data_IF_852595097386
#
_entry.id   IF_852595097386
#
_cell.length_a   1.000
_cell.length_b   1.000
_cell.length_c   1.000
_cell.angle_alpha   90.00
_cell.angle_beta   90.00
_cell.angle_gamma   90.00
#
_symmetry.space_group_name_H-M   'P 1'
#
loop_
_entity.id
_entity.type
_entity.pdbx_description
1 polymer ?
#
# COMPACT_ATOMS: atom_id res chain seq x y z
N UNK A 1 20.00 -25.23 -24.53
CA UNK A 1 19.05 -24.11 -24.53
C UNK A 1 18.35 -23.64 -23.25
N UNK A 2 18.80 -22.70 -22.14
CA UNK A 2 18.07 -22.65 -20.56
C UNK A 2 18.41 -21.09 -20.75
N UNK A 3 17.24 -20.26 -20.44
CA UNK A 3 16.61 -19.58 -19.86
C UNK A 3 15.70 -19.55 -19.94
N UNK A 4 15.28 -20.05 -18.47
CA UNK A 4 14.32 -19.58 -17.05
C UNK A 4 13.06 -18.94 -17.43
N UNK A 5 12.27 -19.65 -17.27
CA UNK A 5 10.65 -19.28 -17.02
C UNK A 5 11.04 -18.77 -15.46
N UNK A 6 11.08 -18.00 -14.59
CA UNK A 6 10.91 -17.56 -13.58
C UNK A 6 10.90 -15.98 -13.35
N UNK A 7 9.64 -15.78 -13.34
CA UNK A 7 9.43 -14.24 -13.15
C UNK A 7 7.51 -14.46 -13.26
N UNK A 8 7.31 -14.72 -11.94
CA UNK A 8 5.75 -14.72 -11.19
C UNK A 8 5.45 -14.51 -10.22
N UNK A 9 6.84 -14.66 -9.28
CA UNK A 9 7.01 -14.82 -8.00
C UNK A 9 7.04 -13.27 -7.59
N UNK A 10 6.07 -12.46 -7.02
CA UNK A 10 6.63 -11.16 -5.79
C UNK A 10 6.32 -10.46 -6.51
N UNK A 11 5.65 -9.46 -7.33
CA UNK A 11 5.84 -7.90 -7.47
C UNK A 11 5.49 -6.96 -6.42
N UNK A 12 5.19 -7.90 -5.06
CA UNK A 12 5.64 -7.14 -3.67
C UNK A 12 6.87 -7.76 -2.75
N UNK A 13 7.82 -8.37 -3.34
CA UNK A 13 8.75 -8.91 -2.94
C UNK A 13 9.65 -7.99 -2.32
N UNK A 14 9.38 -7.50 -0.86
CA UNK A 14 10.13 -6.85 -0.11
C UNK A 14 9.85 -6.36 1.17
N UNK A 15 9.16 -5.21 1.07
CA UNK A 15 8.33 -5.08 2.34
C UNK A 15 7.31 -5.13 3.47
N UNK A 16 7.95 -6.09 4.33
CA UNK A 16 7.20 -6.10 5.77
C UNK A 16 7.53 -4.57 6.03
N UNK A 17 6.54 -3.57 6.12
CA UNK A 17 6.55 -2.27 6.57
C UNK A 17 6.63 -2.50 8.17
N UNK A 18 7.80 -2.57 8.83
CA UNK A 18 8.08 -2.53 9.84
C UNK A 18 8.32 -0.94 10.75
N UNK A 19 7.01 -0.72 10.58
CA UNK A 19 6.97 0.58 10.86
C UNK A 19 5.30 1.21 11.25
N UNK A 20 4.90 0.44 12.22
CA UNK A 20 3.80 0.50 13.14
C UNK A 20 4.55 0.21 14.75
N UNK A 21 4.96 0.89 15.26
CA UNK A 21 5.97 0.45 16.05
C UNK A 21 4.75 0.05 16.91
N UNK A 22 5.54 -1.55 17.47
CA UNK A 22 4.26 -2.48 18.45
C UNK A 22 5.41 -2.21 19.32
N UNK A 23 5.22 -1.69 20.20
CA UNK A 23 5.96 -1.70 21.72
C UNK A 23 6.18 -2.69 22.02
N UNK A 24 6.94 -3.73 21.98
CA UNK A 24 6.95 -4.80 23.21
C UNK A 24 7.94 -4.44 23.69
N UNK A 25 7.01 -3.88 24.99
CA UNK A 25 6.98 -3.40 26.50
C UNK A 25 6.83 -4.91 27.05
N UNK A 26 8.29 -5.53 28.01
CA UNK A 26 8.35 -6.51 28.52
C UNK A 26 7.43 -6.29 30.03
N UNK A 27 7.13 -7.30 30.64
CA UNK A 27 5.81 -6.80 31.50
C UNK A 27 6.06 -6.38 32.78
N UNK A 28 5.53 -5.22 33.02
CA UNK A 28 6.07 -4.76 34.45
C UNK A 28 4.35 -4.76 35.10
N UNK A 29 4.12 -5.73 36.06
CA UNK A 29 2.65 -6.03 36.67
C UNK A 29 2.18 -4.13 37.19
N UNK A 30 1.32 -3.31 36.55
CA UNK A 30 0.87 -2.69 37.27
C UNK A 30 -0.89 -1.97 36.03
N UNK A 31 -1.76 -2.32 36.75
CA UNK A 31 -3.36 -2.24 36.20
C UNK A 31 -3.12 -1.13 34.90
N UNK A 32 -2.03 -1.00 33.91
CA UNK A 32 -2.80 -0.48 33.06
C UNK A 32 -3.49 -0.55 31.92
N UNK A 33 -4.56 0.42 31.07
CA UNK A 33 -5.79 -0.42 30.04
C UNK A 33 -4.49 -0.76 28.92
N UNK A 34 -4.56 -2.28 28.07
CA UNK A 34 -4.12 -2.41 27.35
C UNK A 34 -4.65 -1.74 26.14
N UNK A 35 -4.28 -0.73 25.58
CA UNK A 35 -4.39 0.13 24.33
C UNK A 35 -4.56 -0.99 23.14
N UNK A 36 -5.18 -1.99 22.74
CA UNK A 36 -4.94 -2.60 21.74
C UNK A 36 -5.35 -1.68 20.54
N UNK A 37 -3.78 -1.45 19.98
CA UNK A 37 -4.37 -0.57 18.78
C UNK A 37 -4.60 -1.52 17.56
N UNK A 38 -5.90 -1.75 17.52
CA UNK A 38 -6.80 -2.52 16.77
C UNK A 38 -6.03 -2.24 15.42
N UNK A 39 -6.78 -3.70 14.72
CA UNK A 39 -6.87 -3.61 12.90
C UNK A 39 -7.28 -1.94 12.92
N UNK A 40 -7.13 -1.59 11.68
CA UNK A 40 -7.96 -0.47 11.31
C UNK A 40 -9.37 -0.43 11.42
N UNK A 41 -10.32 0.33 11.76
CA UNK A 41 -11.66 -0.28 10.72
C UNK A 41 -12.14 0.08 9.61
N UNK A 42 -10.86 0.62 8.73
CA UNK A 42 -10.67 0.87 7.38
C UNK A 42 -9.83 0.59 6.64
N UNK A 43 -9.63 -0.10 5.13
CA UNK A 43 -8.38 0.00 4.13
C UNK A 43 -8.92 0.36 2.64
N UNK A 44 -8.87 1.52 2.55
CA UNK A 44 -8.94 2.21 1.20
C UNK A 44 -7.80 1.52 0.41
N UNK A 45 -8.21 1.18 -0.73
CA UNK A 45 -7.63 0.56 -1.82
C UNK A 45 -7.66 1.66 -3.17
N UNK A 46 -6.70 2.64 -3.48
CA UNK A 46 -6.87 3.42 -4.40
C UNK A 46 -5.95 2.03 -5.13
N UNK A 47 -6.36 2.31 -6.51
CA UNK A 47 -6.40 2.16 -8.06
C UNK A 47 -5.76 2.54 -8.83
N UNK A 48 -5.15 3.10 -9.62
CA UNK A 48 -4.50 4.33 -10.86
C UNK A 48 -4.38 3.87 -11.85
N UNK A 49 -4.89 3.10 -12.88
CA UNK A 49 -4.69 2.85 -14.10
C UNK A 49 -4.62 4.43 -14.78
N UNK A 50 -3.32 5.01 -14.80
CA UNK A 50 -3.89 6.28 -15.23
C UNK A 50 -2.59 6.34 -16.61
N UNK A 51 -1.77 5.32 -16.92
CA UNK A 51 -1.19 5.16 -18.22
C UNK A 51 -2.14 5.40 -19.79
N UNK A 52 -2.75 6.56 -19.89
CA UNK A 52 -3.69 7.30 -20.61
C UNK A 52 -3.97 8.37 -20.34
N UNK A 53 -4.44 9.67 -20.90
CA UNK A 53 -4.85 10.65 -20.86
C UNK A 53 -5.59 11.56 -19.72
N UNK A 54 -5.48 10.48 -18.61
CA UNK A 54 -5.77 11.37 -17.66
C UNK A 54 -4.57 11.15 -16.37
N UNK A 55 -3.16 11.20 -17.16
CA UNK A 55 -2.44 10.97 -16.49
C UNK A 55 -1.76 12.46 -15.81
N UNK A 56 -2.23 13.49 -16.11
CA UNK A 56 -1.91 14.87 -15.68
C UNK A 56 -2.96 15.27 -14.33
N UNK A 57 -3.45 14.34 -14.29
CA UNK A 57 -4.49 14.74 -12.86
C UNK A 57 -4.74 14.13 -11.57
N UNK A 58 -3.72 13.11 -11.90
CA UNK A 58 -2.73 11.88 -11.03
C UNK A 58 -2.41 12.86 -9.41
N UNK A 59 -1.21 14.25 -10.22
CA UNK A 59 -1.13 15.18 -8.69
C UNK A 59 -2.30 15.64 -8.18
N UNK A 60 -3.18 16.01 -8.98
CA UNK A 60 -4.37 16.82 -7.79
C UNK A 60 -4.85 15.86 -6.96
N UNK A 61 -4.93 14.54 -7.67
CA UNK A 61 -6.10 13.53 -7.12
C UNK A 61 -4.84 12.84 -5.46
N UNK A 62 -3.42 13.07 -5.87
CA UNK A 62 -2.43 12.62 -4.87
C UNK A 62 -2.93 13.65 -3.72
N UNK A 63 -2.76 14.68 -4.32
CA UNK A 63 -2.60 16.27 -3.09
C UNK A 63 -4.35 15.73 -2.32
N UNK A 64 -5.17 15.58 -2.94
CA UNK A 64 -6.42 15.49 -2.49
C UNK A 64 -6.63 14.30 -1.40
N UNK A 65 -5.89 12.75 -1.53
CA UNK A 65 -5.59 11.83 -0.40
C UNK A 65 -4.78 12.25 0.59
N UNK A 66 -3.91 13.36 0.41
CA UNK A 66 -2.90 13.49 0.97
C UNK A 66 -4.02 13.97 2.09
N UNK A 67 -4.54 15.42 1.74
CA UNK A 67 -5.27 16.26 2.82
C UNK A 67 -6.14 15.12 3.26
N UNK A 68 -7.32 14.45 2.74
CA UNK A 68 -7.86 13.34 3.33
C UNK A 68 -7.18 12.72 4.40
N UNK A 69 -5.90 12.11 4.26
CA UNK A 69 -4.95 11.57 4.94
C UNK A 69 -5.09 9.96 5.58
N UNK A 70 -4.75 9.19 6.80
CA UNK A 70 -4.33 8.51 7.06
C UNK A 70 -4.34 8.46 8.79
N UNK A 71 -5.03 7.07 9.52
CA UNK A 71 -5.12 7.28 10.86
C UNK A 71 -4.66 6.15 11.67
N UNK A 72 -4.66 6.19 12.82
CA UNK A 72 -4.84 4.61 13.29
C UNK A 72 -6.03 3.73 12.97
N UNK A 73 -7.00 4.47 11.98
CA UNK A 73 -8.33 4.21 12.31
C UNK A 73 -8.74 3.88 10.93
N UNK A 74 -7.72 4.39 9.70
CA UNK A 74 -8.14 4.06 8.48
C UNK A 74 -6.41 4.30 8.02
N UNK A 75 -6.55 2.95 6.80
CA UNK A 75 -5.21 2.77 5.68
C UNK A 75 -5.64 3.13 4.69
N UNK A 76 -4.37 3.97 4.16
CA UNK A 76 -4.70 4.25 2.71
C UNK A 76 -3.58 3.90 2.13
N UNK A 77 -3.71 3.03 0.95
CA UNK A 77 -3.16 2.35 -0.01
C UNK A 77 -3.09 2.43 -1.61
N UNK A 78 -2.58 2.60 -1.95
CA UNK A 78 -2.55 3.08 -3.67
C UNK A 78 -1.64 2.56 -4.37
N UNK A 79 -2.04 1.94 -5.73
CA UNK A 79 -1.35 1.32 -6.47
C UNK A 79 -1.83 2.05 -7.54
N UNK A 80 -0.70 2.95 -8.37
CA UNK A 80 -0.34 3.84 -9.51
C UNK A 80 0.36 3.16 -10.40
N UNK A 81 -0.39 3.92 -11.69
CA UNK A 81 0.75 3.54 -13.16
C UNK A 81 0.40 4.62 -13.90
N UNK A 82 1.85 5.17 -14.41
CA UNK A 82 1.28 6.88 -14.69
C UNK A 82 2.19 6.46 -16.12
N UNK A 83 1.95 7.46 -17.01
CA UNK A 83 2.60 7.59 -18.67
C UNK A 83 3.79 7.90 -18.47
N UNK A 84 4.38 6.70 -19.03
CA UNK A 84 6.35 6.77 -19.21
C UNK A 84 7.25 6.75 -17.64
N UNK A 85 6.21 6.05 -17.12
CA UNK A 85 6.76 5.67 -15.65
C UNK A 85 6.79 3.80 -14.88
N UNK A 86 7.08 3.58 -14.23
CA UNK A 86 6.98 2.42 -13.38
C UNK A 86 5.90 2.41 -12.91
N UNK A 87 5.26 1.36 -12.54
CA UNK A 87 3.94 1.64 -11.28
C UNK A 87 4.79 1.75 -9.74
N UNK A 88 3.85 1.79 -8.56
CA UNK A 88 4.55 1.99 -7.68
C UNK A 88 3.42 1.97 -6.42
N UNK A 89 3.28 1.34 -5.53
CA UNK A 89 2.58 1.01 -4.60
C UNK A 89 3.41 2.08 -3.75
N UNK A 90 2.38 2.66 -3.09
CA UNK A 90 2.69 3.60 -1.94
C UNK A 90 1.52 3.85 -1.13
N UNK A 91 1.52 4.18 0.16
CA UNK A 91 0.56 4.33 1.17
C UNK A 91 1.07 5.80 1.57
N UNK A 92 -0.41 6.52 2.49
CA UNK A 92 -0.68 7.66 2.95
C UNK A 92 -0.17 7.39 4.65
N UNK A 93 0.84 8.34 5.07
CA UNK A 93 1.40 8.33 6.51
C UNK A 93 0.63 9.65 7.10
N UNK A 94 -0.62 9.07 7.90
CA UNK A 94 -0.98 11.09 8.36
C UNK A 94 -1.13 11.62 7.62
N UNK A 95 -0.29 12.51 6.98
CA UNK A 95 -0.19 13.00 5.61
C UNK A 95 0.55 13.55 4.68
N UNK A 96 1.36 12.40 4.51
CA UNK A 96 2.80 12.41 3.82
C UNK A 96 2.19 11.12 2.81
N UNK A 97 2.72 11.62 1.70
CA UNK A 97 2.65 10.26 0.43
C UNK A 97 3.91 9.47 0.62
N UNK A 98 3.75 8.57 0.81
CA UNK A 98 5.51 7.54 0.96
C UNK A 98 5.21 6.15 -0.11
N UNK A 99 6.07 6.46 -0.60
CA UNK A 99 6.45 5.29 -1.92
C UNK A 99 7.17 4.04 -0.84
N UNK A 100 6.03 2.73 -1.06
CA UNK A 100 6.37 1.78 -0.83
C UNK A 100 6.94 0.61 -1.60
N UNK A 101 7.03 0.34 -3.05
CA UNK A 101 7.77 -0.51 -3.86
C UNK A 101 7.81 0.33 -5.25
N UNK A 102 8.55 0.52 -6.17
CA UNK A 102 8.88 0.07 -7.63
C UNK A 102 8.27 -0.81 -7.75
N UNK A 103 6.97 -1.41 -8.33
CA UNK A 103 6.62 -2.41 -8.97
C UNK A 103 7.38 -2.94 -10.58
N UNK A 104 7.77 -1.78 -11.43
CA UNK A 104 8.04 -1.85 -12.64
C UNK A 104 6.54 -1.41 -13.49
N UNK A 105 6.62 -1.95 -14.57
CA UNK A 105 5.60 -1.95 -15.43
C UNK A 105 5.03 -2.97 -15.74
N UNK A 106 3.80 -2.91 -15.33
CA UNK A 106 2.49 -3.84 -15.00
C UNK A 106 1.32 -3.88 -15.74
N UNK A 107 0.71 -4.64 -16.09
CA UNK A 107 -1.02 -4.70 -16.80
C UNK A 107 -1.70 -4.28 -15.91
N UNK A 108 -2.27 -2.98 -15.95
CA UNK A 108 -3.04 -2.60 -14.90
C UNK A 108 -4.68 -2.62 -15.43
N UNK A 109 -4.42 -3.73 -16.59
CA UNK A 109 -5.88 -4.19 -17.12
C UNK A 109 -6.27 -6.00 -16.52
N UNK A 110 -4.90 -6.44 -16.16
CA UNK A 110 -4.70 -7.96 -15.92
C UNK A 110 -5.60 -7.79 -14.32
N UNK A 111 -6.10 -8.96 -14.77
CA UNK A 111 -7.39 -9.37 -13.04
C UNK A 111 -6.06 -10.05 -11.53
N UNK A 112 -5.03 -10.21 -12.40
CA UNK A 112 -4.30 -10.64 -11.15
C UNK A 112 -3.19 -9.64 -11.25
N UNK A 113 -2.89 -8.46 -11.76
CA UNK A 113 -2.88 -7.35 -11.07
C UNK A 113 -3.79 -6.94 -9.70
N UNK A 114 -4.90 -6.55 -10.31
CA UNK A 114 -5.58 -6.17 -9.19
C UNK A 114 -5.85 -7.05 -8.12
N UNK A 115 -5.59 -8.55 -8.08
CA UNK A 115 -5.75 -9.36 -7.54
C UNK A 115 -4.53 -9.28 -6.15
N UNK A 116 -3.80 -9.23 -6.72
CA UNK A 116 -2.24 -9.67 -6.19
C UNK A 116 -2.04 -7.95 -5.20
N UNK A 117 -2.85 -6.65 -5.88
CA UNK A 117 -2.70 -5.68 -4.76
C UNK A 117 -3.82 -6.02 -3.46
N UNK A 118 -4.70 -6.89 -3.86
CA UNK A 118 -5.84 -6.95 -2.94
C UNK A 118 -5.50 -7.98 -1.60
N UNK A 119 -4.16 -8.96 -2.12
CA UNK A 119 -4.05 -9.85 -1.23
C UNK A 119 -3.09 -9.21 -0.53
N UNK A 120 -1.87 -8.08 -1.32
CA UNK A 120 -0.97 -7.37 -0.35
C UNK A 120 -1.59 -6.78 0.62
N UNK A 121 -2.05 -5.64 -0.05
CA UNK A 121 -3.32 -5.13 0.96
C UNK A 121 -3.69 -6.04 2.73
N UNK A 122 -4.66 -7.33 2.42
CA UNK A 122 -5.23 -7.81 3.50
C UNK A 122 -4.11 -8.30 4.72
N UNK A 123 -2.95 -8.91 4.24
CA UNK A 123 -1.68 -9.44 4.26
C UNK A 123 -0.84 -8.34 5.29
N UNK A 124 -0.88 -7.15 4.79
CA UNK A 124 0.20 -6.11 5.17
C UNK A 124 -0.50 -4.73 6.10
N UNK A 125 -2.00 -4.32 5.56
CA UNK A 125 -2.40 -3.69 6.13
C UNK A 125 -4.01 -3.70 6.56
N UNK A 126 -4.26 -4.94 7.24
CA UNK A 126 -5.48 -5.30 7.64
C UNK A 126 -6.77 -4.34 8.07
N UNK A 127 -8.09 -4.71 8.48
CA UNK A 127 -8.72 -3.74 8.86
C UNK A 127 -10.15 -4.59 9.00
N UNK A 128 -10.99 -3.96 10.16
CA UNK A 128 -12.49 -4.68 10.59
C UNK A 128 -13.42 -5.47 9.39
#
# INVERSE_FOLDING_TARGET
MLVSALFAVSLFSGLAYAGKNVDVVEAVEDDEEVVSCGTAQWTVLVYMAADNDLSELIETDLEELKTGGSSTEVNVLILMDTLNESAYLKAIDGHDLVTLEDIGEVNMGDEETLGQFVDYSVANYPSE
#
